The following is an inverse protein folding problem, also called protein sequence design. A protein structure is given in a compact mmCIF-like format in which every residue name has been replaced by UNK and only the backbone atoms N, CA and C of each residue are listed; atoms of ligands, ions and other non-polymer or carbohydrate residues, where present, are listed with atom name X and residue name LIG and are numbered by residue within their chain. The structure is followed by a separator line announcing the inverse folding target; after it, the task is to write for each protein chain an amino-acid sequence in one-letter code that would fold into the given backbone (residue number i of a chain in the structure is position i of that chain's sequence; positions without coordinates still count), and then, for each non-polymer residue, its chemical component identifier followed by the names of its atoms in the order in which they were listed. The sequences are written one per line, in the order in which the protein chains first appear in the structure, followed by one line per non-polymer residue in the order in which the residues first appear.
data_IF_034428218291
#
_entry.id   IF_034428218291
#
_cell.length_a   1.000
_cell.length_b   1.000
_cell.length_c   1.000
_cell.angle_alpha   90.00
_cell.angle_beta   90.00
_cell.angle_gamma   90.00
#
_symmetry.space_group_name_H-M   'P 1'
#
loop_
_entity.id
_entity.type
_entity.pdbx_description
1 polymer ?
#
# COMPACT_ATOMS: atom_id res chain seq x y z
N UNK A 1 4.95 0.32 -0.80
CA UNK A 1 4.88 -1.02 -0.71
C UNK A 1 6.13 -1.33 0.59
N UNK A 2 7.48 -0.98 0.00
CA UNK A 2 8.48 -1.57 1.33
C UNK A 2 8.56 -1.02 2.73
N UNK A 3 8.14 0.55 2.70
CA UNK A 3 7.74 1.41 3.53
C UNK A 3 6.99 0.37 4.67
N UNK A 4 6.03 0.21 4.07
CA UNK A 4 4.52 -0.46 5.06
C UNK A 4 5.08 -2.05 5.16
N UNK A 5 5.63 -2.49 4.81
CA UNK A 5 6.65 -3.98 4.91
C UNK A 5 7.31 -3.42 5.72
N UNK A 6 7.90 -3.04 5.83
CA UNK A 6 9.32 -2.54 7.28
C UNK A 6 8.48 -1.85 8.21
N UNK A 7 7.21 -1.33 8.25
CA UNK A 7 6.35 -0.85 9.31
C UNK A 7 5.72 -1.99 9.99
N UNK A 8 5.19 -2.97 8.95
CA UNK A 8 4.82 -4.27 9.70
C UNK A 8 5.71 -5.61 10.70
N UNK A 9 6.72 -5.57 9.81
CA UNK A 9 7.73 -6.08 10.38
C UNK A 9 8.35 -6.01 11.80
N UNK A 10 8.49 -4.09 11.66
CA UNK A 10 8.97 -3.20 13.14
C UNK A 10 7.68 -3.45 14.09
N UNK A 11 6.45 -3.56 14.07
CA UNK A 11 5.66 -3.40 14.63
C UNK A 11 5.63 -4.98 15.38
N UNK A 12 5.72 -5.62 14.50
CA UNK A 12 5.41 -7.27 14.75
C UNK A 12 6.72 -7.37 15.96
N UNK A 13 7.79 -7.14 15.83
CA UNK A 13 8.56 -7.86 16.38
C UNK A 13 8.90 -7.21 17.81
N UNK A 14 8.41 -5.69 18.02
CA UNK A 14 8.16 -5.17 18.91
C UNK A 14 7.39 -5.32 20.25
N UNK A 15 5.96 -5.80 19.15
CA UNK A 15 4.59 -6.58 19.57
C UNK A 15 5.05 -8.11 20.93
N UNK A 16 5.66 -8.44 20.21
CA UNK A 16 6.05 -9.42 21.04
C UNK A 16 6.49 -9.45 22.17
N UNK A 17 7.02 -9.13 22.79
CA UNK A 17 7.41 -8.70 24.32
C UNK A 17 6.79 -7.33 25.09
N UNK A 18 6.14 -6.32 24.36
CA UNK A 18 5.51 -5.47 24.53
C UNK A 18 4.78 -6.03 25.91
N UNK A 19 4.46 -4.58 26.81
CA UNK A 19 3.68 -4.25 27.88
C UNK A 19 3.02 -2.92 27.55
N UNK A 20 1.57 -2.98 28.21
CA UNK A 20 0.69 -1.68 28.16
C UNK A 20 1.77 -1.33 29.05
N UNK A 21 1.34 0.29 29.21
CA UNK A 21 1.51 1.08 30.71
C UNK A 21 0.76 0.37 32.07
N UNK A 22 -0.04 -0.45 31.65
CA UNK A 22 -1.24 -1.22 32.52
C UNK A 22 -0.14 -2.57 32.89
N UNK A 23 0.74 -2.91 32.43
CA UNK A 23 1.28 -4.80 32.43
C UNK A 23 0.82 -5.45 31.75
N UNK A 24 -0.42 -5.33 31.19
CA UNK A 24 -1.53 -5.99 30.16
C UNK A 24 -0.51 -6.31 29.06
N UNK A 25 -0.28 -8.07 28.57
CA UNK A 25 0.46 -8.25 27.48
C UNK A 25 -0.01 -8.15 26.45
N UNK A 26 0.67 -7.07 25.50
CA UNK A 26 0.05 -6.59 23.99
C UNK A 26 -0.31 -7.72 23.52
N UNK A 27 0.72 -8.96 23.03
CA UNK A 27 0.92 -10.15 22.13
C UNK A 27 -0.84 -10.78 22.43
N UNK A 28 -1.56 -10.64 23.67
CA UNK A 28 -2.49 -11.56 24.14
C UNK A 28 -3.89 -10.44 23.54
N UNK A 29 -3.82 -9.40 22.78
CA UNK A 29 -4.80 -8.65 22.85
C UNK A 29 -5.32 -8.93 21.63
N UNK A 30 -6.86 -9.47 21.53
CA UNK A 30 -7.43 -9.45 20.32
C UNK A 30 -6.77 -8.47 19.44
N UNK A 31 -7.64 -7.25 19.76
CA UNK A 31 -7.54 -6.26 18.92
C UNK A 31 -6.18 -5.78 17.70
N UNK A 32 -5.17 -6.26 18.80
CA UNK A 32 -3.55 -6.30 18.27
C UNK A 32 -3.45 -7.41 16.48
N UNK A 33 -4.03 -8.40 17.33
CA UNK A 33 -4.24 -9.47 16.01
C UNK A 33 -5.19 -9.03 14.82
N UNK A 34 -5.52 -8.85 15.42
CA UNK A 34 -7.18 -8.05 14.36
C UNK A 34 -6.52 -7.08 12.97
N UNK A 35 -5.15 -6.28 13.49
CA UNK A 35 -4.84 -5.26 12.87
C UNK A 35 -3.44 -5.96 12.51
N UNK A 36 -2.80 -6.76 12.92
CA UNK A 36 -1.57 -7.04 12.27
C UNK A 36 -2.60 -7.96 11.01
N UNK A 37 -3.14 -8.86 11.45
CA UNK A 37 -3.87 -9.43 10.24
C UNK A 37 -4.68 -8.61 8.99
N UNK A 38 -4.95 -7.62 9.27
CA UNK A 38 -6.03 -6.86 8.52
C UNK A 38 -4.28 -6.43 7.28
N UNK A 39 -3.86 -5.73 8.50
CA UNK A 39 -2.35 -4.94 7.92
C UNK A 39 -1.62 -6.40 6.77
N UNK A 40 -1.46 -6.84 7.75
CA UNK A 40 -0.74 -8.11 6.19
C UNK A 40 -1.17 -8.60 5.18
N UNK A 41 -2.67 -8.48 5.13
CA UNK A 41 -3.46 -9.25 3.75
C UNK A 41 -3.69 -8.36 3.21
N UNK A 42 -3.49 -7.06 3.74
CA UNK A 42 -3.56 -5.29 2.94
C UNK A 42 -1.97 -5.52 1.90
N UNK A 43 -0.89 -5.63 2.78
CA UNK A 43 0.55 -5.81 1.83
C UNK A 43 0.51 -7.15 1.29
N UNK A 44 -0.01 -8.11 1.74
CA UNK A 44 0.64 -8.92 0.84
C UNK A 44 -0.88 -8.88 -0.83
N UNK A 45 -1.76 -8.41 -0.67
CA UNK A 45 -2.57 -8.08 -1.80
C UNK A 45 -1.65 -6.94 -2.66
N UNK A 46 -1.37 -6.35 -2.18
CA UNK A 46 -0.86 -5.11 -2.76
C UNK A 46 0.66 -5.97 -3.25
N UNK A 47 1.41 -6.76 -3.00
CA UNK A 47 2.69 -6.95 -3.22
C UNK A 47 2.29 -8.24 -4.30
N UNK A 48 0.87 -8.94 -4.31
CA UNK A 48 0.53 -9.61 -5.12
C UNK A 48 0.34 -9.14 -6.97
N UNK A 49 -0.94 -8.06 -6.38
CA UNK A 49 -1.03 -7.05 -7.34
C UNK A 49 0.24 -6.62 -8.41
N UNK A 50 1.28 -6.24 -7.85
CA UNK A 50 2.41 -5.54 -8.40
C UNK A 50 3.36 -6.65 -9.15
N UNK A 51 3.10 -8.26 -8.49
CA UNK A 51 3.61 -9.10 -9.14
C UNK A 51 2.70 -9.34 -10.42
N UNK A 52 1.70 -9.12 -10.07
CA UNK A 52 0.85 -9.73 -11.53
C UNK A 52 1.17 -8.43 -12.72
N UNK A 53 1.50 -7.29 -12.12
CA UNK A 53 1.49 -6.01 -13.20
C UNK A 53 3.10 -6.23 -13.71
N UNK A 54 4.03 -7.21 -12.78
CA UNK A 54 6.01 -6.97 -13.40
C UNK A 54 5.18 -8.21 -14.78
N UNK A 55 4.96 -9.73 -13.97
CA UNK A 55 4.44 -10.18 -15.52
C UNK A 55 3.88 -9.65 -16.31
N UNK A 56 3.40 -9.31 -16.29
CA UNK A 56 2.31 -8.60 -17.93
C UNK A 56 3.43 -7.67 -18.47
N UNK A 57 4.14 -6.58 -17.58
CA UNK A 57 5.22 -5.83 -18.54
C UNK A 57 6.24 -6.58 -19.13
N UNK A 58 6.86 -7.75 -18.19
CA UNK A 58 8.25 -8.73 -18.67
C UNK A 58 7.86 -9.71 -19.77
N UNK A 59 6.37 -9.56 -19.95
CA UNK A 59 6.19 -10.99 -20.87
C UNK A 59 5.56 -10.33 -22.03
N UNK A 60 5.26 -9.58 -22.07
CA UNK A 60 4.94 -8.14 -23.63
C UNK A 60 6.26 -7.37 -24.14
N UNK A 61 7.14 -7.40 -23.20
CA UNK A 61 8.25 -6.67 -23.47
C UNK A 61 9.19 -7.69 -24.56
N UNK A 62 8.97 -9.32 -23.49
CA UNK A 62 9.56 -10.04 -24.67
C UNK A 62 9.44 -10.54 -25.71
N UNK A 63 7.86 -10.01 -26.27
CA UNK A 63 7.01 -10.44 -27.20
C UNK A 63 6.97 -9.09 -28.45
N UNK A 64 7.77 -8.18 -27.72
CA UNK A 64 7.72 -6.75 -28.35
C UNK A 64 6.57 -6.67 -28.69
N UNK A 65 5.68 -6.44 -27.84
CA UNK A 65 4.12 -6.29 -27.98
C UNK A 65 4.03 -4.54 -26.98
N UNK A 66 3.32 -4.25 -27.75
CA UNK A 66 2.89 -2.81 -27.10
C UNK A 66 1.60 -2.96 -26.13
N UNK A 67 1.23 -2.19 -25.17
CA UNK A 67 0.20 -1.72 -23.74
C UNK A 67 -0.60 -1.46 -25.11
N UNK A 68 -2.29 -2.04 -25.02
CA UNK A 68 -3.43 -1.04 -25.21
C UNK A 68 -3.73 0.14 -24.51
N UNK A 69 -4.29 1.09 -25.10
CA UNK A 69 -5.33 2.00 -23.88
C UNK A 69 -5.55 1.38 -22.54
N UNK A 70 -6.50 0.82 -22.82
CA UNK A 70 -7.50 -0.09 -21.47
C UNK A 70 -6.31 -0.83 -20.93
N UNK A 71 -5.34 -1.44 -21.36
CA UNK A 71 -4.35 -2.19 -20.58
C UNK A 71 -3.15 -1.22 -20.16
N UNK A 72 -3.29 -0.04 -20.34
CA UNK A 72 -2.38 1.06 -19.79
C UNK A 72 -3.17 1.61 -18.54
N UNK A 73 -4.52 1.94 -18.42
CA UNK A 73 -5.39 2.47 -17.80
C UNK A 73 -5.69 1.65 -16.80
N UNK A 74 -5.90 0.45 -16.70
CA UNK A 74 -5.90 -0.87 -15.92
C UNK A 74 -4.59 -1.12 -15.09
N UNK A 75 -3.57 -0.80 -15.55
CA UNK A 75 -2.06 -0.74 -15.51
C UNK A 75 -1.99 0.59 -14.20
N UNK A 76 -2.36 1.71 -14.22
CA UNK A 76 -2.37 2.89 -13.29
C UNK A 76 -3.65 2.41 -12.10
N UNK A 77 -4.82 2.34 -12.57
CA UNK A 77 -5.66 1.85 -11.62
C UNK A 77 -5.05 0.72 -10.33
N UNK A 78 -4.38 0.12 -10.93
CA UNK A 78 -3.86 -1.07 -9.98
C UNK A 78 -2.96 -0.70 -8.74
N UNK A 79 -1.62 0.76 -10.13
CA UNK A 79 -0.69 0.94 -9.06
C UNK A 79 -1.48 2.15 -8.23
N UNK A 80 -2.98 2.73 -8.27
CA UNK A 80 -3.28 3.45 -6.99
C UNK A 80 -3.93 3.00 -6.34
N UNK A 81 -4.14 1.42 -6.70
CA UNK A 81 -4.97 0.43 -5.73
C UNK A 81 -3.65 0.06 -4.50
N UNK A 82 -2.51 -0.14 -4.94
CA UNK A 82 -1.95 -0.62 -4.40
C UNK A 82 -1.17 0.60 -2.92
N UNK A 83 -0.83 1.49 -3.81
CA UNK A 83 -0.37 2.75 -3.24
C UNK A 83 -1.40 2.92 -1.86
N UNK A 84 -2.84 3.14 -2.29
CA UNK A 84 -4.29 3.14 -1.15
C UNK A 84 -3.94 1.85 -0.20
N UNK A 85 -3.75 0.63 -0.89
CA UNK A 85 -3.81 -0.75 0.50
C UNK A 85 -2.25 -0.11 1.13
N UNK A 86 -1.66 -0.01 0.31
CA UNK A 86 -0.28 0.38 1.88
C UNK A 86 -0.78 1.16 2.53
N UNK A 87 -1.02 2.86 2.15
CA UNK A 87 -1.48 3.79 3.37
C UNK A 87 -2.25 3.04 4.74
N UNK A 88 -3.52 2.18 3.96
CA UNK A 88 -4.24 1.25 5.28
C UNK A 88 -3.70 0.82 6.03
N UNK A 89 -2.95 -0.11 5.64
CA UNK A 89 -1.90 -0.92 5.89
C UNK A 89 -0.85 -0.09 7.20
N UNK A 90 -0.48 1.38 7.06
CA UNK A 90 0.43 1.54 8.02
C UNK A 90 -0.94 2.45 8.78
N UNK A 91 -1.80 2.80 8.37
CA UNK A 91 -2.75 3.25 9.24
C UNK A 91 -3.26 1.91 10.25
N UNK A 92 -3.54 1.11 10.15
CA UNK A 92 -4.11 0.13 10.73
C UNK A 92 -2.60 -0.20 11.62
N UNK A 93 -1.67 -0.24 11.44
CA UNK A 93 -0.06 -0.12 12.28
C UNK A 93 0.15 0.99 13.31
N UNK A 94 -0.24 2.04 12.83
CA UNK A 94 0.28 3.33 13.72
C UNK A 94 -0.39 3.25 15.07
N UNK A 95 -1.75 2.70 15.02
CA UNK A 95 -2.32 2.96 16.69
C UNK A 95 -1.51 1.84 17.86
N UNK A 96 -0.74 0.94 17.35
CA UNK A 96 -0.28 -0.12 17.97
C UNK A 96 0.75 0.37 18.40
N UNK A 97 1.21 1.03 18.08
CA UNK A 97 2.57 1.76 18.32
C UNK A 97 2.41 2.63 19.78
N UNK A 98 1.68 3.42 19.51
CA UNK A 98 0.93 4.30 21.01
C UNK A 98 1.92 5.57 20.73
N UNK A 99 1.93 6.34 21.70
CA UNK A 99 2.41 7.78 21.68
C UNK A 99 4.00 7.84 21.16
N UNK A 100 5.23 6.59 21.52
CA UNK A 100 5.82 6.65 21.38
C UNK A 100 6.18 6.52 19.71
N UNK A 101 5.51 5.85 19.09
CA UNK A 101 5.35 5.78 17.64
C UNK A 101 5.30 7.02 16.76
N UNK A 102 5.03 8.04 17.52
CA UNK A 102 5.22 9.61 16.76
C UNK A 102 6.43 10.22 17.73
N UNK A 103 7.40 9.55 17.98
CA UNK A 103 8.82 10.05 18.41
C UNK A 103 9.33 10.09 17.01
N UNK A 104 10.60 11.69 16.99
CA UNK A 104 11.28 11.36 15.48
C UNK A 104 12.31 10.19 15.50
N UNK A 105 12.83 9.85 16.38
CA UNK A 105 13.82 8.49 16.88
C UNK A 105 12.83 7.62 16.14
N UNK A 106 11.76 6.84 16.11
CA UNK A 106 10.91 5.88 15.62
C UNK A 106 10.38 5.62 14.53
N UNK A 107 10.59 4.26 13.79
CA UNK A 107 10.53 4.18 12.44
C UNK A 107 9.07 4.56 12.32
N UNK A 108 8.13 3.93 12.78
CA UNK A 108 6.84 4.17 12.53
C UNK A 108 6.13 5.16 11.94
N UNK A 109 6.24 6.83 12.43
CA UNK A 109 5.75 7.22 11.89
C UNK A 109 6.42 8.55 10.42
N UNK A 110 7.85 7.72 10.35
CA UNK A 110 8.28 8.00 9.01
C UNK A 110 8.01 6.83 8.17
N UNK A 111 7.44 5.84 8.10
CA UNK A 111 7.51 4.84 7.10
C UNK A 111 5.58 5.31 6.94
N UNK A 112 4.91 5.68 7.75
CA UNK A 112 3.38 6.12 7.79
C UNK A 112 3.36 7.68 7.14
N UNK A 113 4.50 8.99 7.07
CA UNK A 113 4.73 9.34 5.60
C UNK A 113 5.19 9.36 4.88
N UNK A 114 6.04 8.44 4.50
CA UNK A 114 6.66 8.56 3.64
C UNK A 114 5.69 7.56 2.32
N UNK A 115 4.70 6.75 3.13
CA UNK A 115 3.67 6.06 2.16
C UNK A 115 2.80 6.45 2.01
N UNK A 116 1.88 7.85 2.58
CA UNK A 116 1.52 8.92 2.45
C UNK A 116 1.51 9.79 1.68
N UNK A 117 2.51 10.12 1.65
CA UNK A 117 3.76 11.10 0.73
C UNK A 117 3.23 10.53 -1.04
N UNK A 118 4.12 9.31 -1.00
CA UNK A 118 4.10 9.10 -2.32
C UNK A 118 2.96 8.38 -2.95
N UNK A 119 1.72 8.28 -1.89
CA UNK A 119 0.44 8.44 -3.01
C UNK A 119 -0.64 9.22 -2.94
N UNK A 120 0.31 10.62 -3.09
CA UNK A 120 0.36 11.89 -3.68
C UNK A 120 0.91 11.66 -4.98
N UNK A 121 1.79 11.16 -5.24
CA UNK A 121 2.23 11.17 -7.04
C UNK A 121 1.13 10.97 -8.11
N UNK A 122 1.40 12.06 -9.08
CA UNK A 122 0.06 11.96 -9.92
C UNK A 122 -0.22 10.56 -10.13
N UNK A 123 0.76 9.75 -10.36
CA UNK A 123 0.31 8.52 -11.34
C UNK A 123 0.10 7.43 -10.13
N UNK A 124 -0.16 8.01 -8.69
CA UNK A 124 -0.44 6.74 -7.73
C UNK A 124 -2.21 7.52 -6.77
N UNK A 125 -2.37 8.93 -7.47
CA UNK A 125 -3.55 9.31 -7.00
C UNK A 125 -4.70 8.89 -6.97
N UNK A 126 -5.07 8.20 -6.33
CA UNK A 126 -6.46 7.33 -6.61
C UNK A 126 -7.64 7.57 -7.25
N UNK A 127 -8.32 8.97 -6.85
CA UNK A 127 -9.36 9.77 -7.77
C UNK A 127 -9.00 9.95 -8.93
N UNK A 128 -7.64 10.31 -9.07
CA UNK A 128 -7.20 10.58 -10.74
C UNK A 128 -7.41 9.26 -11.85
N UNK A 129 -6.71 7.68 -10.52
CA UNK A 129 -6.27 6.58 -11.57
C UNK A 129 -7.94 6.15 -11.71
N UNK A 130 -8.78 6.49 -10.64
CA UNK A 130 -9.94 5.51 -11.26
C UNK A 130 -10.57 6.51 -11.96
N UNK A 131 -10.78 7.37 -12.02
CA UNK A 131 -11.00 8.31 -13.15
C UNK A 131 -10.93 8.29 -14.46
N UNK A 132 -9.95 7.89 -14.71
CA UNK A 132 -9.12 7.66 -15.62
C UNK A 132 -9.58 6.48 -16.19
N UNK A 133 -9.30 5.53 -15.47
CA UNK A 133 -9.72 4.34 -15.93
C UNK A 133 -11.30 3.99 -16.63
N UNK A 134 -12.40 4.82 -15.06
CA UNK A 134 -13.47 4.47 -15.80
C UNK A 134 -13.86 5.15 -17.63
N UNK A 135 -13.04 6.55 -17.49
CA UNK A 135 -13.39 7.00 -18.61
C UNK A 135 -12.70 6.54 -19.81
N UNK A 136 -11.64 5.81 -19.56
CA UNK A 136 -11.14 4.85 -21.33
C UNK A 136 -12.04 3.53 -21.30
N UNK A 137 -12.81 2.86 -19.93
CA UNK A 137 -13.36 2.00 -19.92
C UNK A 137 -15.20 1.78 -20.57
N UNK A 138 -15.35 3.45 -20.22
CA UNK A 138 -16.57 3.58 -21.18
C UNK A 138 -16.46 4.35 -22.81
N UNK A 139 -15.16 3.95 -23.23
CA UNK A 139 -14.97 4.69 -24.74
C UNK A 139 -14.57 6.43 -24.92
N UNK A 140 -14.38 6.69 -23.78
CA UNK A 140 -14.09 8.21 -23.72
C UNK A 140 -13.06 8.39 -23.63
N UNK A 141 -12.12 7.49 -24.09
CA UNK A 141 -10.53 7.68 -24.51
C UNK A 141 -9.69 7.90 -22.84
N UNK A 142 -8.38 8.43 -23.02
CA UNK A 142 -7.96 8.94 -21.76
C UNK A 142 -7.51 11.06 -21.79
N UNK A 143 -7.96 11.50 -21.06
CA UNK A 143 -7.75 12.70 -20.29
C UNK A 143 -6.11 12.96 -20.01
N UNK A 144 -5.48 11.72 -19.84
CA UNK A 144 -4.33 12.13 -20.09
C UNK A 144 -3.00 11.78 -21.17
N UNK A 145 -2.77 12.81 -21.77
CA UNK A 145 -1.96 12.24 -23.09
C UNK A 145 -1.01 11.36 -23.05
N UNK A 146 -0.57 11.53 -21.57
CA UNK A 146 0.79 10.43 -21.71
C UNK A 146 -0.24 8.89 -20.95
N UNK A 147 -1.14 8.79 -21.13
CA UNK A 147 -1.56 7.05 -21.25
C UNK A 147 -1.46 7.01 -22.49
#
# INVERSE_FOLDING_TARGET
MGAARGALDDVVDDLTSRQSVTGADLSKTATVHTRIGKATALVDAADAMMEKIRAAIVSKGHAGEEFTLEERANYRLNLGHIAQSCCEAVDELLPLTGGRGLETTHPMQRAWRDVHAIAQHIGLVWDVQTGLYGNVRLGHGSPDPKL
#
